data_IF_757930833991
#
_entry.id   IF_757930833991
#
_cell.length_a   1.000
_cell.length_b   1.000
_cell.length_c   1.000
_cell.angle_alpha   90.00
_cell.angle_beta   90.00
_cell.angle_gamma   90.00
#
_symmetry.space_group_name_H-M   'P 1'
#
loop_
_entity.id
_entity.type
_entity.pdbx_description
1 polymer ?
#
# COMPACT_ATOMS: atom_id res chain seq x y z
N UNK A 1 47.17 -4.09 -3.95
CA UNK A 1 46.48 -2.83 -4.62
C UNK A 1 45.17 -3.81 -5.03
N UNK A 2 44.40 -2.73 -5.19
CA UNK A 2 42.86 -3.07 -5.43
C UNK A 2 42.82 -2.57 -6.97
N UNK A 3 42.80 -3.26 -7.78
CA UNK A 3 42.36 -2.71 -9.25
C UNK A 3 40.58 -2.67 -9.08
N UNK A 4 41.31 -1.39 -10.38
CA UNK A 4 39.68 -0.61 -10.30
C UNK A 4 38.56 -1.65 -10.59
N UNK A 5 38.72 -2.83 -11.32
CA UNK A 5 37.37 -4.17 -11.16
C UNK A 5 36.87 -3.89 -10.10
N UNK A 6 37.98 -4.23 -8.85
CA UNK A 6 37.71 -4.70 -7.64
C UNK A 6 36.95 -3.54 -6.79
N UNK A 7 37.20 -2.44 -7.49
CA UNK A 7 36.73 -1.26 -6.28
C UNK A 7 34.86 -1.43 -7.25
N UNK A 8 34.62 -1.15 -8.48
CA UNK A 8 33.79 -1.15 -9.36
C UNK A 8 33.17 -2.24 -8.56
N UNK A 9 33.32 -3.48 -8.29
CA UNK A 9 32.56 -4.31 -7.72
C UNK A 9 31.54 -4.32 -6.44
N UNK A 10 32.90 -3.53 -5.53
CA UNK A 10 32.08 -3.34 -4.20
C UNK A 10 30.80 -2.13 -4.33
N UNK A 11 31.24 -1.24 -5.42
CA UNK A 11 30.05 -0.09 -5.49
C UNK A 11 28.81 -0.81 -5.69
N UNK A 12 29.27 -1.81 -7.31
CA UNK A 12 27.63 -3.10 -7.38
C UNK A 12 27.27 -3.35 -6.27
N UNK A 13 28.17 -4.21 -5.29
CA UNK A 13 27.45 -4.83 -4.39
C UNK A 13 26.79 -3.76 -3.31
N UNK A 14 27.40 -2.68 -2.76
CA UNK A 14 26.57 -1.52 -2.15
C UNK A 14 25.06 -1.12 -2.81
N UNK A 15 25.14 -0.97 -3.95
CA UNK A 15 24.03 -0.75 -4.82
C UNK A 15 23.06 -2.02 -4.75
N UNK A 16 23.09 -3.04 -4.66
CA UNK A 16 22.43 -4.26 -4.28
C UNK A 16 21.90 -4.44 -2.71
N UNK A 17 22.38 -3.75 -2.41
CA UNK A 17 22.23 -3.88 -0.54
C UNK A 17 21.03 -2.64 -0.47
N UNK A 18 21.21 -1.67 -1.09
CA UNK A 18 20.31 -0.42 -0.95
C UNK A 18 18.52 -0.85 -2.07
N UNK A 19 18.81 -2.10 -2.84
CA UNK A 19 17.72 -2.14 -3.68
C UNK A 19 16.60 -3.10 -2.79
N UNK A 20 17.15 -3.34 -1.23
CA UNK A 20 16.44 -4.20 -0.31
C UNK A 20 14.88 -3.39 0.01
N UNK A 21 14.80 -2.47 -0.26
CA UNK A 21 13.41 -2.10 -0.24
C UNK A 21 12.65 -2.43 -0.90
N UNK A 22 11.59 -3.05 0.15
CA UNK A 22 9.96 -3.75 -0.56
C UNK A 22 9.29 -2.39 -1.66
N UNK A 23 9.20 -2.55 -2.59
CA UNK A 23 8.39 -1.65 -3.42
C UNK A 23 6.55 -2.26 -3.59
N UNK A 24 5.78 -1.29 -3.40
CA UNK A 24 4.27 -1.46 -3.60
C UNK A 24 3.44 -0.89 -4.82
N UNK A 25 3.21 -1.90 -5.35
CA UNK A 25 2.50 -1.76 -6.45
C UNK A 25 1.11 -1.29 -5.95
N UNK A 26 0.15 -0.51 -6.75
CA UNK A 26 -1.14 -0.22 -6.58
C UNK A 26 -1.49 -0.04 -8.07
N UNK A 27 -2.81 -0.87 -7.92
CA UNK A 27 -3.63 -1.05 -9.69
C UNK A 27 -5.30 -0.80 -8.72
N UNK A 28 -5.99 -0.01 -9.92
CA UNK A 28 -5.44 1.18 -10.65
C UNK A 28 -5.00 2.08 -10.45
N UNK A 29 -4.61 3.21 -11.07
CA UNK A 29 -4.14 4.18 -10.74
C UNK A 29 -4.70 5.12 -10.40
N UNK A 30 -6.23 4.80 -11.22
CA UNK A 30 -7.58 6.08 -10.85
C UNK A 30 -8.26 4.95 -11.10
N UNK A 31 -9.58 5.37 -10.06
CA UNK A 31 -10.72 4.47 -10.30
C UNK A 31 -12.02 5.43 -10.07
N UNK A 32 -12.90 5.70 -11.00
CA UNK A 32 -13.88 6.59 -11.52
C UNK A 32 -14.97 5.51 -11.07
N UNK A 33 -15.78 5.79 -10.33
CA UNK A 33 -17.69 4.87 -10.02
C UNK A 33 -18.46 6.08 -9.61
N UNK A 34 -19.51 5.64 -9.72
CA UNK A 34 -20.67 6.32 -9.02
C UNK A 34 -20.84 6.23 -7.89
N UNK A 35 -21.60 7.13 -7.76
CA UNK A 35 -21.95 7.19 -5.90
C UNK A 35 -22.71 5.80 -5.77
N UNK A 36 -22.66 4.56 -4.36
CA UNK A 36 -23.63 3.62 -4.79
C UNK A 36 -23.08 2.22 -4.76
N UNK A 37 -21.90 2.68 -6.00
CA UNK A 37 -21.36 1.66 -6.99
C UNK A 37 -20.14 1.25 -5.81
N UNK A 38 -19.78 -0.40 -5.75
CA UNK A 38 -18.66 -0.68 -5.48
C UNK A 38 -17.21 -0.27 -5.74
N UNK A 39 -16.32 -0.33 -5.30
CA UNK A 39 -14.98 -0.22 -5.84
C UNK A 39 -13.62 -1.53 -4.99
N UNK A 40 -12.86 -1.56 -5.67
CA UNK A 40 -11.54 -2.43 -5.82
C UNK A 40 -10.58 -2.08 -5.75
N UNK A 41 -9.28 -1.92 -5.07
CA UNK A 41 -7.98 -1.39 -5.41
C UNK A 41 -7.18 -2.29 -4.84
N UNK A 42 -6.12 -3.05 -5.78
CA UNK A 42 -5.27 -4.13 -5.73
C UNK A 42 -3.76 -3.14 -4.59
N UNK A 43 -3.15 -4.00 -3.94
CA UNK A 43 -1.77 -3.56 -3.68
C UNK A 43 -1.02 -4.70 -3.50
N UNK A 44 0.16 -4.90 -4.50
CA UNK A 44 1.18 -6.02 -4.26
C UNK A 44 2.28 -5.74 -3.63
N UNK A 45 2.82 -6.39 -2.90
CA UNK A 45 4.53 -6.15 -2.54
C UNK A 45 5.40 -6.73 -2.90
N UNK A 46 6.80 -6.48 -3.46
CA UNK A 46 8.02 -7.08 -3.95
C UNK A 46 8.24 -8.59 -3.13
N UNK A 47 8.15 -8.60 -2.14
CA UNK A 47 8.22 -9.11 -0.92
C UNK A 47 7.22 -9.58 0.43
N UNK A 48 7.37 -10.73 0.58
CA UNK A 48 6.52 -11.33 1.67
C UNK A 48 6.12 -9.93 3.09
N UNK A 49 4.83 -10.00 3.23
CA UNK A 49 4.87 -8.45 4.53
C UNK A 49 4.76 -9.48 5.57
N UNK A 50 4.79 -10.92 5.94
CA UNK A 50 4.55 -11.66 6.89
C UNK A 50 5.80 -11.29 7.59
N UNK A 51 5.73 -11.26 9.27
CA UNK A 51 6.65 -10.76 9.93
C UNK A 51 7.14 -11.96 10.51
N UNK A 52 7.91 -12.15 11.24
CA UNK A 52 8.41 -13.53 12.17
C UNK A 52 7.11 -13.17 13.18
N UNK A 53 6.63 -12.52 13.67
CA UNK A 53 5.68 -12.70 14.75
C UNK A 53 4.32 -13.30 14.18
N UNK A 54 4.03 -13.28 12.84
CA UNK A 54 2.94 -14.00 12.34
C UNK A 54 1.92 -12.92 12.16
N UNK A 55 2.42 -11.29 12.35
CA UNK A 55 1.52 -10.73 11.86
C UNK A 55 2.38 -10.07 10.74
N UNK A 56 1.59 -8.87 9.52
CA UNK A 56 1.16 -8.71 8.29
C UNK A 56 0.92 -7.37 8.70
N UNK A 57 2.10 -6.27 8.72
CA UNK A 57 1.90 -4.71 8.55
C UNK A 57 2.00 -3.83 7.82
N UNK A 58 0.36 -4.52 6.96
CA UNK A 58 0.19 -3.39 6.17
C UNK A 58 -1.13 -2.86 6.25
N UNK A 59 -1.29 -1.29 5.84
CA UNK A 59 -2.34 -0.44 6.20
C UNK A 59 -2.82 0.43 4.95
N UNK A 60 -4.14 0.50 4.76
CA UNK A 60 -4.55 1.36 4.07
C UNK A 60 -4.95 2.70 4.67
N UNK A 61 -4.34 3.80 4.16
CA UNK A 61 -4.73 5.09 4.19
C UNK A 61 -5.65 5.74 2.99
N UNK A 62 -5.94 6.55 3.89
CA UNK A 62 -7.17 7.40 2.74
C UNK A 62 -6.86 9.72 3.10
N UNK A 63 -6.08 9.68 1.78
CA UNK A 63 -6.00 11.08 1.95
C UNK A 63 -7.54 11.98 1.06
N UNK A 64 -8.17 12.57 2.22
CA UNK A 64 -9.07 13.39 0.93
C UNK A 64 -8.79 14.85 0.41
N UNK A 65 -9.27 15.37 -0.33
CA UNK A 65 -8.97 16.46 -0.92
C UNK A 65 -8.80 17.57 0.08
N UNK A 66 -7.50 18.81 0.39
CA UNK A 66 -7.16 19.24 1.08
C UNK A 66 -6.73 19.14 2.14
N UNK A 67 -6.43 17.70 2.89
CA UNK A 67 -7.10 17.06 4.49
C UNK A 67 -5.40 16.19 4.14
N UNK A 68 -4.90 15.83 5.51
CA UNK A 68 -3.76 14.85 5.73
C UNK A 68 -4.66 13.53 5.79
N UNK A 69 -3.44 12.21 5.35
CA UNK A 69 -3.80 11.31 5.44
C UNK A 69 -4.16 10.42 6.71
N UNK A 70 -5.31 9.61 6.51
CA UNK A 70 -5.59 9.19 7.59
C UNK A 70 -6.13 7.38 7.83
N UNK A 71 -5.44 6.68 8.52
CA UNK A 71 -5.52 5.17 8.41
C UNK A 71 -6.93 5.00 8.30
N UNK A 72 -7.25 3.94 7.85
CA UNK A 72 -8.82 3.24 7.83
C UNK A 72 -8.33 2.04 7.85
N UNK A 73 -7.16 1.28 7.53
CA UNK A 73 -7.28 -0.11 8.17
C UNK A 73 -6.19 -0.41 8.52
N UNK A 74 -5.95 -1.49 9.35
CA UNK A 74 -4.52 -1.83 10.21
C UNK A 74 -4.47 -3.32 9.75
N UNK A 75 -3.07 -4.07 10.09
CA UNK A 75 -2.97 -5.39 10.09
C UNK A 75 -4.16 -6.12 8.90
N UNK A 76 -3.53 -5.81 7.85
CA UNK A 76 -4.50 -6.24 6.65
C UNK A 76 -6.04 -5.98 6.86
N UNK A 77 -6.72 -6.39 7.75
CA UNK A 77 -7.98 -6.38 7.89
C UNK A 77 -8.59 -5.49 9.05
N UNK A 78 -8.25 -5.12 9.67
CA UNK A 78 -8.82 -4.69 10.88
C UNK A 78 -9.33 -2.78 10.65
N UNK A 79 -10.31 -2.78 10.84
CA UNK A 79 -10.49 -1.10 10.99
C UNK A 79 -10.20 -1.23 11.62
N UNK A 80 -9.77 0.92 11.40
CA UNK A 80 -9.46 1.92 12.81
C UNK A 80 -10.77 1.95 13.11
N UNK A 81 -10.68 2.88 14.73
CA UNK A 81 -12.03 3.41 15.41
C UNK A 81 -12.88 4.57 14.29
N UNK A 82 -13.98 4.09 13.86
CA UNK A 82 -14.77 5.05 13.49
C UNK A 82 -14.73 4.90 12.47
N UNK A 83 -13.88 4.10 11.77
CA UNK A 83 -14.34 3.75 10.17
C UNK A 83 -15.40 2.86 9.85
N UNK A 84 -16.04 3.36 9.25
CA UNK A 84 -17.23 2.68 8.73
C UNK A 84 -17.29 0.62 8.39
N UNK A 85 -18.41 0.27 8.17
CA UNK A 85 -17.76 -1.20 7.75
C UNK A 85 -18.42 -1.72 6.18
N UNK A 86 -18.16 -0.70 5.24
CA UNK A 86 -18.23 -1.12 4.21
C UNK A 86 -16.81 -0.61 3.39
N UNK A 87 -16.01 -0.86 4.11
CA UNK A 87 -14.44 -0.95 3.98
C UNK A 87 -14.11 -2.71 4.44
N UNK A 88 -13.34 -2.94 3.73
CA UNK A 88 -12.42 -4.30 3.91
C UNK A 88 -11.69 -4.46 3.56
N UNK A 89 -10.77 -4.79 4.61
CA UNK A 89 -9.20 -5.24 3.79
C UNK A 89 -8.75 -6.78 3.63
N UNK A 90 -8.30 -7.40 3.01
CA UNK A 90 -8.11 -8.99 2.88
C UNK A 90 -7.07 -9.00 2.34
N UNK A 91 -6.29 -10.11 1.96
CA UNK A 91 -5.10 -10.45 1.12
C UNK A 91 -4.01 -11.01 2.28
N UNK A 92 -3.01 -11.69 1.64
CA UNK A 92 -2.00 -12.26 2.92
C UNK A 92 -0.46 -12.32 1.64
N UNK A 93 0.39 -12.20 2.53
CA UNK A 93 2.21 -11.95 1.35
C UNK A 93 2.35 -11.45 0.68
N UNK A 94 1.72 -11.25 -0.15
CA UNK A 94 2.18 -10.19 -1.09
C UNK A 94 1.08 -9.59 -1.87
N UNK A 95 -0.22 -9.95 -1.57
CA UNK A 95 -1.09 -9.44 -2.60
C UNK A 95 -2.61 -9.41 -1.38
N UNK A 96 -2.60 -8.02 -1.60
CA UNK A 96 -3.50 -7.42 -0.79
C UNK A 96 -4.69 -6.67 -1.73
N UNK A 97 -5.99 -6.25 -1.05
CA UNK A 97 -7.12 -5.88 -1.75
C UNK A 97 -7.98 -4.58 -0.70
N UNK A 98 -7.95 -3.77 -1.22
CA UNK A 98 -9.29 -2.67 -0.53
C UNK A 98 -10.76 -2.75 -0.57
N UNK A 99 -11.55 -3.54 -0.21
CA UNK A 99 -13.11 -2.91 -1.09
C UNK A 99 -13.85 -2.27 -0.41
N UNK A 100 -14.64 -1.14 -0.86
CA UNK A 100 -15.52 -0.29 -0.55
C UNK A 100 -16.95 -1.20 -1.07
N UNK A 101 -17.99 -1.87 -0.13
CA UNK A 101 -19.27 -1.87 -0.99
C UNK A 101 -20.46 -0.96 -1.45
N UNK A 102 -19.91 0.41 -1.60
CA UNK A 102 -21.00 0.95 -1.38
C UNK A 102 -20.21 2.30 -1.66
N UNK A 103 -19.55 3.19 -2.21
CA UNK A 103 -19.31 4.12 -2.91
C UNK A 103 -20.04 5.46 -2.32
N UNK A 104 -19.13 6.23 -1.35
CA UNK A 104 -19.97 7.84 -0.79
C UNK A 104 -19.18 8.67 -0.72
N UNK A 105 -19.66 9.62 -0.56
CA UNK A 105 -18.94 11.12 -1.62
C UNK A 105 -18.19 11.13 -0.37
N UNK A 106 -18.21 11.00 0.70
CA UNK A 106 -16.73 11.20 1.67
C UNK A 106 -15.46 10.38 1.52
N UNK A 107 -15.81 9.09 0.40
CA UNK A 107 -14.70 8.34 0.34
C UNK A 107 -13.85 8.71 -0.82
N UNK A 108 -14.03 9.72 -1.55
CA UNK A 108 -13.34 10.63 -2.56
C UNK A 108 -11.78 10.88 -2.29
N UNK A 109 -11.02 10.49 -2.41
CA UNK A 109 -9.41 10.99 -2.27
C UNK A 109 -8.67 10.17 -2.97
N UNK A 110 -7.47 10.03 -2.47
CA UNK A 110 -6.13 9.03 -2.96
C UNK A 110 -6.17 8.14 -1.76
N UNK A 111 -6.30 6.68 -2.63
CA UNK A 111 -5.79 5.61 -1.05
C UNK A 111 -4.37 5.26 -1.02
N UNK A 112 -3.80 4.78 -0.36
CA UNK A 112 -2.42 4.77 -0.29
C UNK A 112 -2.25 2.74 -0.04
N UNK A 113 -1.40 1.89 0.06
CA UNK A 113 -1.16 1.16 0.86
C UNK A 113 0.14 1.47 1.45
N UNK A 114 0.17 1.03 2.51
CA UNK A 114 1.81 1.06 3.44
C UNK A 114 2.14 -0.12 3.70
N UNK A 115 3.21 -0.47 4.09
CA UNK A 115 3.56 -1.92 5.40
C UNK A 115 4.57 -1.31 6.06
N UNK A 116 4.88 -1.59 7.22
CA UNK A 116 5.58 -1.63 7.96
C UNK A 116 6.47 -2.80 8.35
N UNK A 117 6.04 -3.91 7.71
CA UNK A 117 7.31 -5.35 8.43
C UNK A 117 8.57 -4.56 7.60
N UNK A 118 8.71 -4.51 6.59
CA UNK A 118 10.19 -4.32 6.40
C UNK A 118 10.55 -2.83 6.62
N UNK A 119 11.20 -2.11 6.05
CA UNK A 119 11.11 -0.35 6.25
C UNK A 119 10.25 -0.14 5.82
N UNK A 120 9.69 0.60 5.91
CA UNK A 120 8.38 1.24 5.88
C UNK A 120 8.43 2.44 4.48
N UNK A 121 7.44 1.28 3.14
CA UNK A 121 7.53 1.80 1.82
C UNK A 121 6.00 1.98 1.76
N UNK A 122 5.30 2.93 0.91
CA UNK A 122 3.67 3.40 0.23
C UNK A 122 3.68 2.46 -1.28
N UNK A 123 2.62 2.19 -1.66
CA UNK A 123 2.29 2.18 -3.19
C UNK A 123 2.35 3.69 -3.42
N UNK A 124 1.94 4.15 -4.72
CA UNK A 124 1.78 5.06 -5.67
C UNK A 124 0.49 5.76 -5.33
N UNK A 125 -0.30 5.16 -4.84
CA UNK A 125 -2.19 5.99 -4.74
C UNK A 125 -2.74 5.23 -5.42
N UNK A 126 -3.69 5.35 -5.39
CA UNK A 126 -5.05 5.23 -6.36
C UNK A 126 -6.15 6.37 -6.18
N UNK A 127 -6.35 6.92 -7.09
CA UNK A 127 -7.18 8.17 -6.70
C UNK A 127 -8.86 7.60 -7.21
N UNK A 128 -9.25 8.04 -5.96
CA UNK A 128 -10.71 7.23 -6.63
C UNK A 128 -12.15 8.88 -6.56
N UNK A 129 -12.26 9.00 -7.92
CA UNK A 129 -13.32 10.09 -8.15
C UNK A 129 -14.70 9.41 -8.82
N UNK A 130 -15.35 10.32 -8.66
CA UNK A 130 -16.82 10.18 -9.31
C UNK A 130 -16.70 10.20 -10.64
N UNK A 131 -17.73 9.73 -11.38
CA UNK A 131 -17.86 9.55 -12.78
C UNK A 131 -18.71 10.94 -12.98
#
# INVERSE_FOLDING_TARGET
MMSPAQFLFLLVLWIQETNGDVVMTQTPLTLSVTIGQPASISCKSSQSLLYSNGKTYLNWLLQRPGQSPKRLIYLVSKLDSGVPDRFTGSGSGTDFTLKISRVEAEDLGVYYCVQGTHFPTFGGGTKLEIK
#
